data_IF_470278127500
#
_entry.id   IF_470278127500
#
_cell.length_a   1.000
_cell.length_b   1.000
_cell.length_c   1.000
_cell.angle_alpha   90.00
_cell.angle_beta   90.00
_cell.angle_gamma   90.00
#
_symmetry.space_group_name_H-M   'P 1'
#
loop_
_entity.id
_entity.type
_entity.pdbx_description
1 polymer ?
#
# COMPACT_ATOMS: atom_id res chain seq x y z
N UNK A 1 -29.43 -15.07 13.60
CA UNK A 1 -29.48 -14.14 14.68
C UNK A 1 -28.36 -13.14 13.75
N UNK A 2 -29.23 -11.80 13.34
CA UNK A 2 -28.86 -10.94 12.59
C UNK A 2 -27.47 -10.56 12.91
N UNK A 3 -26.34 -10.24 12.01
CA UNK A 3 -25.29 -9.29 11.74
C UNK A 3 -25.89 -8.01 11.85
N UNK A 4 -26.02 -6.92 13.17
CA UNK A 4 -26.08 -5.03 13.03
C UNK A 4 -24.95 -5.31 12.87
N UNK A 5 -24.37 -5.02 11.10
CA UNK A 5 -23.27 -4.51 10.69
C UNK A 5 -23.57 -2.77 11.10
N UNK A 6 -22.37 -2.36 11.78
CA UNK A 6 -22.26 -0.81 12.32
C UNK A 6 -22.38 -0.36 10.46
N UNK A 7 -23.50 0.62 9.83
CA UNK A 7 -23.56 1.12 9.08
C UNK A 7 -23.03 2.73 9.78
N UNK A 8 -22.02 2.63 9.94
CA UNK A 8 -21.68 3.97 9.90
C UNK A 8 -21.32 4.51 8.26
N UNK A 9 -21.90 5.91 7.85
CA UNK A 9 -21.55 6.38 6.78
C UNK A 9 -20.51 6.29 6.70
N UNK A 10 -19.36 6.12 6.08
CA UNK A 10 -18.13 6.19 5.90
C UNK A 10 -18.16 7.50 4.85
N UNK A 11 -17.86 8.34 5.21
CA UNK A 11 -17.40 9.84 4.69
C UNK A 11 -16.51 9.63 3.84
N UNK A 12 -16.60 10.08 2.92
CA UNK A 12 -15.15 10.00 1.94
C UNK A 12 -14.08 10.74 1.92
N UNK A 13 -13.56 10.43 3.04
CA UNK A 13 -12.43 11.63 3.20
C UNK A 13 -11.27 11.85 1.94
N UNK A 14 -11.35 12.31 1.24
CA UNK A 14 -10.63 12.81 0.25
C UNK A 14 -9.18 13.33 1.00
N UNK A 15 -8.15 13.03 0.50
CA UNK A 15 -6.79 13.32 1.21
C UNK A 15 -6.03 13.51 -0.34
N UNK A 16 -6.02 14.91 -0.12
CA UNK A 16 -5.12 15.15 -1.27
C UNK A 16 -3.65 14.97 -2.04
N UNK A 17 -3.66 14.28 -2.81
CA UNK A 17 -2.33 13.51 -3.00
C UNK A 17 -2.13 11.96 -2.45
N UNK A 18 -3.35 11.61 -1.52
CA UNK A 18 -3.56 10.33 -1.30
C UNK A 18 -3.27 9.36 -2.60
N UNK A 19 -2.53 8.30 -2.34
CA UNK A 19 -3.15 7.32 -3.65
C UNK A 19 -4.59 6.32 -4.24
N UNK A 20 -4.70 6.32 -4.68
CA UNK A 20 -6.12 5.71 -5.64
C UNK A 20 -6.36 4.35 -5.35
N UNK A 21 -4.97 3.69 -5.71
CA UNK A 21 -4.99 2.27 -5.94
C UNK A 21 -3.46 1.53 -5.45
N UNK A 22 -3.50 0.67 -5.55
CA UNK A 22 -2.01 -0.33 -4.60
C UNK A 22 -0.62 -0.09 -5.62
N UNK A 23 -0.71 0.05 -7.14
CA UNK A 23 0.26 0.91 -7.92
C UNK A 23 1.10 2.27 -7.29
N UNK A 24 -0.19 3.69 -7.34
CA UNK A 24 0.36 4.62 -6.68
C UNK A 24 0.45 4.70 -5.47
N UNK A 25 0.08 3.63 -4.43
CA UNK A 25 0.80 3.12 -3.12
C UNK A 25 2.25 2.84 -3.10
N UNK A 26 2.29 1.99 -3.89
CA UNK A 26 3.71 1.30 -3.79
C UNK A 26 4.73 2.44 -4.24
N UNK A 27 4.48 2.96 -5.45
CA UNK A 27 5.00 4.11 -6.46
C UNK A 27 5.55 5.28 -4.85
N UNK A 28 4.17 5.79 -4.06
CA UNK A 28 4.74 6.65 -2.92
C UNK A 28 5.58 6.23 -2.15
N UNK A 29 5.59 4.94 -1.31
CA UNK A 29 6.80 3.99 -0.86
C UNK A 29 7.69 3.58 -1.35
N UNK A 30 7.92 3.87 -2.10
CA UNK A 30 9.36 3.54 -3.06
C UNK A 30 10.42 4.51 -3.43
N UNK A 31 9.69 6.06 -2.62
CA UNK A 31 10.37 7.05 -2.52
C UNK A 31 11.42 7.15 -1.37
N UNK A 32 11.38 5.75 -0.38
CA UNK A 32 12.21 5.49 0.73
C UNK A 32 13.04 4.47 0.50
N UNK A 33 13.94 3.93 0.19
CA UNK A 33 14.89 2.77 -0.16
C UNK A 33 14.56 1.95 0.65
N UNK A 34 14.42 1.95 2.03
CA UNK A 34 14.42 1.66 3.07
C UNK A 34 12.81 1.53 3.54
N UNK A 35 11.98 0.79 2.89
CA UNK A 35 10.70 1.18 3.18
C UNK A 35 10.18 -1.22 2.65
N UNK A 36 10.46 -1.31 4.00
CA UNK A 36 10.07 -3.01 3.98
C UNK A 36 8.02 -2.52 4.32
N UNK A 37 7.73 -3.79 3.33
CA UNK A 37 6.21 -3.63 3.07
C UNK A 37 6.04 -4.71 3.35
N UNK A 38 5.02 -5.19 3.85
CA UNK A 38 4.31 -6.78 3.99
C UNK A 38 3.27 -7.20 3.25
N UNK A 39 3.35 -7.71 1.98
CA UNK A 39 2.73 -7.98 0.72
C UNK A 39 1.51 -9.71 0.69
N UNK A 40 0.48 -9.33 0.49
CA UNK A 40 -0.33 -10.33 0.01
C UNK A 40 -0.42 -10.62 -1.28
N UNK A 41 -0.06 -11.89 -2.11
CA UNK A 41 -0.13 -12.03 -3.21
C UNK A 41 -1.11 -13.08 -3.08
N UNK A 42 -2.41 -12.35 -4.24
CA UNK A 42 -2.98 -13.75 -4.88
C UNK A 42 -2.09 -14.83 -5.79
N UNK A 43 -2.12 -15.75 -5.15
CA UNK A 43 -1.79 -16.84 -6.30
C UNK A 43 -3.19 -17.66 -6.61
N UNK A 44 -3.15 -18.55 -7.65
CA UNK A 44 -4.52 -19.26 -8.10
C UNK A 44 -4.80 -20.03 -7.30
N UNK A 45 -3.76 -20.76 -6.37
CA UNK A 45 -3.98 -21.81 -5.39
C UNK A 45 -4.38 -21.16 -3.79
N UNK A 46 -3.93 -20.20 -3.63
CA UNK A 46 -3.65 -19.64 -1.95
C UNK A 46 -2.92 -18.17 -2.01
N UNK A 47 -3.39 -17.44 -1.23
CA UNK A 47 -2.76 -16.18 -0.69
C UNK A 47 -1.42 -16.53 0.18
N UNK A 48 -0.64 -15.57 -0.52
CA UNK A 48 0.78 -15.80 0.28
C UNK A 48 1.07 -14.52 1.21
N UNK A 49 1.60 -14.62 2.29
CA UNK A 49 2.18 -13.63 2.83
C UNK A 49 3.48 -13.84 2.77
N UNK A 50 4.03 -12.58 2.89
CA UNK A 50 5.70 -11.61 2.02
C UNK A 50 6.21 -10.67 2.99
N UNK A 51 6.70 -10.52 3.65
CA UNK A 51 7.86 -9.64 4.06
C UNK A 51 8.85 -9.56 2.84
N UNK A 52 9.19 -8.06 2.52
CA UNK A 52 9.84 -7.20 1.31
C UNK A 52 10.48 -6.53 1.71
N UNK A 53 11.19 -6.09 1.11
CA UNK A 53 11.70 -4.70 0.39
C UNK A 53 11.30 -3.74 -0.30
N UNK A 54 10.49 -3.34 -0.70
CA UNK A 54 10.47 -2.07 -1.93
C UNK A 54 11.52 -1.63 -2.70
N UNK A 55 11.63 -2.02 -3.74
CA UNK A 55 13.05 -1.34 -4.62
C UNK A 55 12.25 -0.46 -5.40
N UNK A 56 11.25 -0.35 -6.26
CA UNK A 56 11.08 0.30 -7.54
C UNK A 56 9.42 -0.37 -7.93
N UNK A 57 8.82 0.60 -8.75
CA UNK A 57 7.21 0.40 -9.62
C UNK A 57 8.05 0.44 -10.91
N UNK A 58 8.09 -0.67 -11.95
CA UNK A 58 8.40 -0.05 -13.32
C UNK A 58 7.27 -0.12 -13.78
N UNK A 59 6.37 -0.07 -14.96
CA UNK A 59 5.32 -0.04 -15.55
C UNK A 59 4.42 -0.62 -14.60
N UNK A 60 4.08 -2.23 -14.70
CA UNK A 60 3.09 -2.64 -14.16
C UNK A 60 3.79 -3.89 -12.87
N UNK A 61 5.16 -3.63 -13.04
CA UNK A 61 5.88 -4.65 -12.12
C UNK A 61 6.35 -3.94 -10.66
N UNK A 62 6.03 -4.42 -9.54
CA UNK A 62 6.55 -3.97 -8.23
C UNK A 62 7.91 -4.60 -8.27
N UNK A 63 9.15 -4.53 -8.36
CA UNK A 63 10.36 -4.70 -7.82
C UNK A 63 11.18 -4.90 -6.52
N UNK A 64 10.86 -5.61 -6.21
CA UNK A 64 11.11 -5.91 -4.12
C UNK A 64 12.70 -6.87 -4.37
N UNK A 65 13.36 -6.36 -3.58
CA UNK A 65 14.35 -7.16 -3.09
C UNK A 65 14.27 -8.24 -2.17
N UNK A 66 14.53 -9.24 -2.36
CA UNK A 66 14.33 -10.67 -1.76
C UNK A 66 16.01 -11.10 -1.96
N UNK A 67 16.48 -11.19 -0.36
CA UNK A 67 17.89 -11.99 0.13
C UNK A 67 18.60 -10.59 -1.20
N UNK A 68 19.46 -11.49 -1.65
CA UNK A 68 20.86 -11.09 -2.57
C UNK A 68 20.34 -10.81 -4.16
N UNK A 69 18.61 -10.98 -4.40
CA UNK A 69 18.07 -10.81 -5.67
C UNK A 69 16.63 -9.81 -6.04
N UNK A 70 16.65 -9.83 -6.82
CA UNK A 70 15.29 -8.89 -7.46
C UNK A 70 14.15 -10.18 -7.32
N UNK A 71 13.21 -10.00 -7.15
CA UNK A 71 11.62 -10.42 -7.25
C UNK A 71 10.85 -9.24 -8.05
N UNK A 72 10.47 -9.98 -9.14
CA UNK A 72 8.98 -8.88 -10.30
C UNK A 72 8.01 -9.59 -9.72
N UNK A 73 6.44 -8.69 -9.29
CA UNK A 73 5.58 -9.27 -9.03
C UNK A 73 4.88 -7.99 -10.09
N UNK A 74 3.73 -8.55 -10.52
CA UNK A 74 3.02 -8.12 -11.50
C UNK A 74 2.43 -7.22 -10.00
N UNK A 75 1.99 -5.78 -10.09
CA UNK A 75 0.90 -5.40 -9.24
C UNK A 75 -0.59 -5.78 -9.44
N UNK A 76 -0.94 -6.22 -10.34
CA UNK A 76 -2.38 -6.80 -10.23
C UNK A 76 -2.43 -8.22 -9.39
N UNK A 77 -1.42 -8.45 -9.03
CA UNK A 77 -1.82 -9.79 -8.09
C UNK A 77 -1.20 -9.59 -6.30
N UNK A 78 -1.04 -8.47 -6.23
CA UNK A 78 -1.15 -7.82 -5.05
C UNK A 78 -2.52 -7.40 -4.63
N UNK A 79 -3.22 -8.22 -3.45
CA UNK A 79 -4.27 -8.19 -2.85
C UNK A 79 -4.30 -7.07 -1.44
N UNK A 80 -3.17 -6.76 -0.77
CA UNK A 80 -3.27 -6.09 0.21
C UNK A 80 -1.33 -5.43 0.58
N UNK A 81 -1.58 -4.80 1.04
CA UNK A 81 -0.01 -3.65 1.19
C UNK A 81 0.02 -3.15 2.88
N UNK A 82 0.26 -3.83 3.47
CA UNK A 82 0.66 -3.52 5.03
C UNK A 82 2.03 -2.81 5.13
N UNK A 83 2.29 -2.01 5.84
CA UNK A 83 2.98 -1.09 6.22
C UNK A 83 2.82 -0.11 7.13
N UNK A 84 3.94 0.45 8.20
CA UNK A 84 3.82 0.52 9.51
C UNK A 84 3.00 1.89 9.42
N UNK A 85 2.23 2.51 10.19
CA UNK A 85 1.47 4.00 9.94
C UNK A 85 1.94 5.02 9.72
N UNK A 86 3.36 4.78 11.17
CA UNK A 86 4.90 5.99 10.96
C UNK A 86 4.72 6.16 8.92
N UNK A 87 4.92 5.42 8.11
CA UNK A 87 5.36 5.73 7.03
C UNK A 87 4.22 5.88 6.14
N UNK A 88 2.75 6.45 6.41
CA UNK A 88 1.95 7.15 5.54
C UNK A 88 1.26 8.31 6.61
N UNK A 89 1.35 8.44 8.00
CA UNK A 89 1.33 8.84 8.62
C UNK A 89 1.91 10.93 8.36
N UNK A 90 2.78 10.81 7.65
CA UNK A 90 3.36 12.07 7.28
C UNK A 90 2.36 12.48 6.22
N UNK A 91 1.96 11.84 5.23
CA UNK A 91 1.55 12.02 4.02
C UNK A 91 -0.12 12.32 4.28
N UNK A 92 -0.60 11.59 4.95
CA UNK A 92 -1.70 12.29 5.87
C UNK A 92 -2.15 13.33 6.39
N UNK A 93 -1.19 13.41 7.18
CA UNK A 93 -0.89 14.56 7.98
C UNK A 93 -0.71 15.77 7.63
N UNK A 94 0.00 15.72 6.09
CA UNK A 94 0.52 17.02 5.35
C UNK A 94 -0.74 17.50 4.22
N UNK A 95 -1.69 16.33 4.27
CA UNK A 95 -2.79 16.84 3.85
C UNK A 95 -3.63 17.86 4.57
N UNK A 96 -3.56 17.58 5.19
CA UNK A 96 -4.78 18.09 6.69
C UNK A 96 -4.38 19.45 7.32
N UNK A 97 -2.86 19.86 7.16
CA UNK A 97 -2.59 21.34 7.19
C UNK A 97 -2.84 22.37 6.31
N UNK A 98 -3.37 21.75 4.73
CA UNK A 98 -4.58 23.15 3.68
C UNK A 98 -5.92 22.89 4.64
N UNK A 99 -6.67 22.97 6.00
CA UNK A 99 -7.72 23.84 6.20
C UNK A 99 -7.12 24.50 6.43
N UNK A 100 -7.04 25.54 5.83
CA UNK A 100 -7.20 27.43 6.36
C UNK A 100 -8.88 27.24 6.88
N UNK A 101 -8.36 27.62 8.39
CA UNK A 101 -10.08 28.30 8.87
C UNK A 101 -10.22 30.17 8.04
#
# INVERSE_FOLDING_TARGET
MGKDYCKKECREFKIKNFPDNIRELLCMLAKDENNRVTIILDTCEDCILEDVCLVAVIGDLAVFRYHDKFKFVDVHCICTVIVDCETILDEVLESSNRCKC
#
